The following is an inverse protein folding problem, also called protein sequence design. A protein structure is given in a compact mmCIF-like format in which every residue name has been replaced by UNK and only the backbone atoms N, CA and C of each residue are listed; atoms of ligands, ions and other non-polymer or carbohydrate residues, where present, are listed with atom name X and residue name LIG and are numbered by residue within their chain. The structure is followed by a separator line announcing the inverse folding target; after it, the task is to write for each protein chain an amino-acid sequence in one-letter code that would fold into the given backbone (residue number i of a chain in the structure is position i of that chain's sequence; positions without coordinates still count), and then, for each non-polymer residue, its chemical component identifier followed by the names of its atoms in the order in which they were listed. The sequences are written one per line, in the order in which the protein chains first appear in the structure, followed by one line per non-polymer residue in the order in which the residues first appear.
data_IF_377015490858
#
_entry.id   IF_377015490858
#
_cell.length_a   1.000
_cell.length_b   1.000
_cell.length_c   1.000
_cell.angle_alpha   90.00
_cell.angle_beta   90.00
_cell.angle_gamma   90.00
#
_symmetry.space_group_name_H-M   'P 1'
#
loop_
_entity.id
_entity.type
_entity.pdbx_description
1 polymer ?
#
# COMPACT_ATOMS: atom_id res chain seq x y z
N UNK A 1 -73.86 64.94 52.17
CA UNK A 1 -72.29 64.22 51.73
C UNK A 1 -72.93 63.09 51.17
N UNK A 2 -72.94 62.42 49.46
CA UNK A 2 -73.12 61.64 49.13
C UNK A 2 -72.31 61.50 47.67
N UNK A 3 -71.61 60.39 47.39
CA UNK A 3 -70.29 60.53 46.77
C UNK A 3 -70.36 60.62 45.56
N UNK A 4 -70.19 61.45 44.28
CA UNK A 4 -69.64 60.96 42.92
C UNK A 4 -69.34 59.09 42.75
N UNK A 5 -69.95 58.30 42.23
CA UNK A 5 -69.19 56.84 41.60
C UNK A 5 -68.52 57.61 40.13
N UNK A 6 -67.42 57.66 40.44
CA UNK A 6 -66.83 57.59 39.28
C UNK A 6 -66.41 56.23 38.38
N UNK A 7 -66.46 56.39 36.98
CA UNK A 7 -66.40 55.12 36.30
C UNK A 7 -64.67 54.47 36.15
N UNK A 8 -64.12 53.64 36.70
CA UNK A 8 -62.86 53.01 35.98
C UNK A 8 -63.15 52.03 34.98
N UNK A 9 -63.07 52.01 33.81
CA UNK A 9 -62.97 50.99 32.88
C UNK A 9 -61.60 50.72 33.18
N UNK A 10 -61.50 48.99 33.75
CA UNK A 10 -60.52 48.11 33.40
C UNK A 10 -60.22 47.83 32.13
N UNK A 11 -58.73 48.23 31.39
CA UNK A 11 -58.31 48.32 30.08
C UNK A 11 -57.46 46.89 30.53
N UNK A 12 -58.03 45.72 29.46
CA UNK A 12 -57.62 44.73 28.68
C UNK A 12 -56.41 44.71 28.79
N UNK A 13 -55.54 44.11 29.57
CA UNK A 13 -53.96 44.21 29.69
C UNK A 13 -53.88 42.34 29.37
N UNK A 14 -54.36 41.09 28.53
CA UNK A 14 -53.33 40.46 28.27
C UNK A 14 -53.76 39.69 26.66
N UNK A 15 -53.42 40.55 25.55
CA UNK A 15 -53.05 39.97 24.24
C UNK A 15 -51.40 39.74 24.27
N UNK A 16 -51.57 38.32 24.54
CA UNK A 16 -49.53 38.00 24.42
C UNK A 16 -50.21 38.17 22.77
N UNK A 17 -49.16 38.81 22.68
CA UNK A 17 -48.95 38.84 20.67
C UNK A 17 -48.96 37.19 20.25
N UNK A 18 -49.80 36.49 19.67
CA UNK A 18 -49.61 35.26 18.73
C UNK A 18 -48.88 35.70 17.63
N UNK A 19 -48.80 37.03 17.62
CA UNK A 19 -47.73 37.38 16.08
C UNK A 19 -46.05 37.03 16.22
N UNK A 20 -45.54 36.92 17.47
CA UNK A 20 -44.34 36.81 17.61
C UNK A 20 -43.73 35.34 17.43
N UNK A 21 -44.45 34.54 18.08
CA UNK A 21 -44.43 32.87 17.93
C UNK A 21 -44.38 32.60 15.76
N UNK A 22 -45.24 33.41 15.74
CA UNK A 22 -45.52 32.97 13.98
C UNK A 22 -44.35 33.84 13.45
N UNK A 23 -43.91 34.44 13.44
CA UNK A 23 -43.02 35.67 12.96
C UNK A 23 -41.92 34.83 13.19
N UNK A 24 -41.16 34.50 14.07
CA UNK A 24 -40.32 33.64 14.27
C UNK A 24 -40.55 32.28 13.41
N UNK A 25 -41.46 31.46 13.99
CA UNK A 25 -41.61 30.11 12.61
C UNK A 25 -40.78 30.07 11.30
N UNK A 26 -41.95 31.36 10.98
CA UNK A 26 -41.81 31.98 9.75
C UNK A 26 -40.13 32.55 8.95
N UNK A 27 -39.44 33.05 9.89
CA UNK A 27 -38.21 32.93 9.51
C UNK A 27 -37.11 31.92 9.64
N UNK A 28 -37.49 30.46 10.97
CA UNK A 28 -36.99 29.16 10.90
C UNK A 28 -37.30 28.76 9.93
N UNK A 29 -38.43 28.87 9.39
CA UNK A 29 -39.10 27.73 8.04
C UNK A 29 -38.20 28.88 6.24
N UNK A 30 -38.13 29.30 6.73
CA UNK A 30 -37.05 30.40 5.57
C UNK A 30 -35.61 30.28 5.97
N UNK A 31 -35.59 30.18 6.71
CA UNK A 31 -33.42 29.98 7.44
C UNK A 31 -33.28 28.09 6.54
N UNK A 32 -34.18 27.33 6.96
CA UNK A 32 -34.52 26.09 6.36
C UNK A 32 -34.33 25.92 5.25
N UNK A 33 -35.37 26.44 4.54
CA UNK A 33 -35.15 26.73 2.73
C UNK A 33 -34.47 27.16 2.10
N UNK A 34 -33.48 28.08 3.02
CA UNK A 34 -32.22 28.75 2.19
C UNK A 34 -30.69 27.63 2.38
N UNK A 35 -31.09 27.17 3.72
CA UNK A 35 -29.82 25.84 3.82
C UNK A 35 -30.24 25.14 3.23
N UNK A 36 -31.62 24.53 2.39
CA UNK A 36 -32.07 23.64 1.44
C UNK A 36 -31.23 23.84 0.20
N UNK A 37 -31.72 24.94 -0.19
CA UNK A 37 -31.38 25.42 -1.67
C UNK A 37 -30.09 25.31 -1.77
N UNK A 38 -29.16 25.86 -0.29
CA UNK A 38 -28.01 25.78 -0.10
C UNK A 38 -26.98 24.11 -0.85
N UNK A 39 -27.55 23.20 0.30
CA UNK A 39 -27.40 21.95 -0.38
C UNK A 39 -27.89 21.49 -1.76
N UNK A 40 -29.25 21.93 -2.15
CA UNK A 40 -29.56 21.64 -3.75
C UNK A 40 -28.18 21.94 -4.47
N UNK A 41 -28.02 23.33 -4.37
CA UNK A 41 -26.32 23.78 -5.41
C UNK A 41 -24.98 23.25 -5.44
N UNK A 42 -24.68 22.28 -4.44
CA UNK A 42 -23.29 21.82 -4.23
C UNK A 42 -22.54 21.02 -5.53
N UNK A 43 -21.84 21.24 -6.33
CA UNK A 43 -21.12 20.62 -7.32
C UNK A 43 -20.92 19.15 -6.44
N UNK A 44 -21.78 18.67 -7.74
CA UNK A 44 -21.40 16.60 -7.03
C UNK A 44 -20.10 16.53 -8.19
N UNK A 45 -19.37 15.28 -7.55
CA UNK A 45 -18.03 14.62 -8.39
C UNK A 45 -19.25 14.15 -9.35
N UNK A 46 -18.11 14.12 -10.32
CA UNK A 46 -18.39 12.71 -11.41
C UNK A 46 -17.18 12.49 -12.44
N UNK A 47 -17.43 11.78 -13.38
CA UNK A 47 -16.04 10.88 -14.12
C UNK A 47 -15.71 11.75 -14.68
N UNK A 48 -14.63 12.01 -14.43
CA UNK A 48 -13.68 12.66 -15.48
C UNK A 48 -12.95 14.08 -14.38
N UNK A 49 -13.66 14.37 -13.28
CA UNK A 49 -13.51 15.62 -12.31
C UNK A 49 -12.26 15.17 -11.53
N UNK A 50 -11.62 15.97 -11.56
CA UNK A 50 -10.51 16.38 -10.25
C UNK A 50 -11.27 16.44 -8.71
N UNK A 51 -10.54 15.39 -8.20
CA UNK A 51 -11.50 15.18 -6.72
C UNK A 51 -10.25 15.44 -5.51
N UNK A 52 -10.18 15.73 -4.53
CA UNK A 52 -9.46 16.03 -3.14
C UNK A 52 -10.26 15.31 -2.21
N UNK A 53 -9.51 14.58 -1.74
CA UNK A 53 -10.21 13.90 -0.35
C UNK A 53 -9.01 13.81 0.42
N UNK A 54 -9.58 13.56 2.14
CA UNK A 54 -9.13 13.28 2.97
C UNK A 54 -9.54 11.60 3.41
N UNK A 55 -8.93 10.63 3.42
CA UNK A 55 -9.28 9.48 3.85
C UNK A 55 -8.69 8.88 4.70
N UNK A 56 -9.42 7.50 5.19
CA UNK A 56 -8.79 6.38 6.11
C UNK A 56 -9.55 5.09 5.64
N UNK A 57 -8.08 4.22 5.46
CA UNK A 57 -8.47 2.44 5.07
C UNK A 57 -8.53 2.04 5.83
N UNK A 58 -9.01 0.75 6.22
CA UNK A 58 -9.34 -0.31 7.20
C UNK A 58 -9.59 -1.58 6.65
N UNK A 59 -8.90 -2.14 7.31
CA UNK A 59 -9.33 -3.84 7.22
C UNK A 59 -10.57 -4.18 7.92
N UNK A 60 -10.67 -5.43 7.78
CA UNK A 60 -11.93 -5.82 8.19
C UNK A 60 -11.79 -6.34 9.86
N UNK A 61 -10.35 -6.91 10.44
CA UNK A 61 -10.54 -6.61 12.19
C UNK A 61 -10.18 -5.23 12.66
N UNK A 62 -10.66 -3.78 11.76
CA UNK A 62 -10.45 -2.40 12.25
C UNK A 62 -8.88 -2.19 12.07
N UNK A 63 -7.91 -2.48 11.63
CA UNK A 63 -6.86 -2.08 11.82
C UNK A 63 -6.64 -1.21 10.45
N UNK A 64 -6.14 0.10 10.75
CA UNK A 64 -5.77 0.79 9.75
C UNK A 64 -4.59 0.61 8.85
N UNK A 65 -4.81 0.38 7.40
CA UNK A 65 -3.61 0.22 6.14
C UNK A 65 -3.29 1.17 5.72
N UNK A 66 -3.91 2.35 5.34
CA UNK A 66 -3.54 3.38 4.94
C UNK A 66 -3.89 5.02 5.40
N UNK A 67 -3.59 6.01 5.23
CA UNK A 67 -4.67 7.41 5.39
C UNK A 67 -3.02 8.48 5.24
N UNK A 68 -4.02 9.35 5.30
CA UNK A 68 -3.33 10.51 4.69
C UNK A 68 -3.72 12.02 5.78
N UNK A 69 -4.42 11.31 7.11
CA UNK A 69 -4.57 12.12 8.09
C UNK A 69 -3.27 11.75 9.14
N UNK A 70 -2.54 12.52 9.00
CA UNK A 70 -1.58 12.65 10.31
C UNK A 70 -1.39 12.23 11.78
N UNK A 71 -2.63 12.74 12.49
CA UNK A 71 -3.29 12.60 13.84
C UNK A 71 -3.63 10.70 13.73
N UNK A 72 -4.13 9.82 12.92
CA UNK A 72 -4.23 8.39 12.47
C UNK A 72 -3.34 7.79 11.95
N UNK A 73 -2.33 8.41 11.30
CA UNK A 73 -1.13 8.49 10.54
C UNK A 73 0.05 7.54 11.83
N UNK A 74 0.15 8.95 12.43
CA UNK A 74 0.96 8.35 13.99
C UNK A 74 0.41 7.66 14.65
N UNK A 75 -0.71 7.63 14.95
CA UNK A 75 -1.52 6.44 15.88
C UNK A 75 -1.53 5.33 15.62
N UNK A 76 -1.48 5.18 14.36
CA UNK A 76 -1.03 3.80 13.64
C UNK A 76 0.06 3.23 12.95
N UNK A 77 1.35 3.67 13.23
CA UNK A 77 2.59 3.54 13.05
C UNK A 77 2.63 3.48 11.43
N UNK A 78 1.53 4.43 10.83
CA UNK A 78 1.85 4.56 9.32
C UNK A 78 2.29 6.05 8.99
N UNK A 79 3.97 6.75 9.67
CA UNK A 79 4.30 7.76 9.37
C UNK A 79 4.82 8.10 8.03
N UNK A 80 3.86 9.63 7.40
CA UNK A 80 4.24 9.56 5.59
C UNK A 80 5.00 10.76 5.64
N UNK A 81 5.94 11.53 5.04
CA UNK A 81 6.44 12.74 4.89
C UNK A 81 5.43 13.88 4.35
N UNK A 82 4.57 13.31 4.09
CA UNK A 82 3.83 14.27 3.63
C UNK A 82 1.98 13.54 3.60
N UNK A 83 1.05 14.50 4.25
CA UNK A 83 -0.15 14.32 5.04
C UNK A 83 -1.30 14.78 3.78
N UNK A 84 -0.65 15.42 2.86
CA UNK A 84 -1.63 16.43 2.40
C UNK A 84 -3.00 15.46 1.40
N UNK A 85 -4.27 16.38 1.50
CA UNK A 85 -5.19 15.75 0.91
C UNK A 85 -5.01 15.33 -0.41
N UNK A 86 -5.46 14.02 -0.64
CA UNK A 86 -4.78 13.29 -2.04
C UNK A 86 -5.94 13.76 -2.93
N UNK A 87 -5.37 13.76 -4.29
CA UNK A 87 -5.84 14.54 -5.70
C UNK A 87 -5.55 13.66 -6.70
N UNK A 88 -6.81 13.53 -7.14
CA UNK A 88 -6.60 12.48 -8.92
C UNK A 88 -7.73 12.64 -9.26
N UNK A 89 -8.15 11.92 -10.54
CA UNK A 89 -9.13 12.31 -11.16
C UNK A 89 -9.96 11.00 -11.82
N UNK A 90 -11.13 10.97 -11.25
CA UNK A 90 -12.12 10.46 -11.08
C UNK A 90 -11.82 9.62 -12.46
N UNK A 91 -11.90 8.42 -12.82
CA UNK A 91 -11.94 7.21 -14.09
C UNK A 91 -10.73 7.26 -14.79
N UNK A 92 -9.49 8.04 -14.41
CA UNK A 92 -8.27 7.72 -14.65
C UNK A 92 -7.76 6.38 -14.42
N UNK A 93 -7.93 5.86 -13.58
CA UNK A 93 -7.35 4.58 -12.77
C UNK A 93 -6.17 4.98 -12.23
N UNK A 94 -6.24 5.95 -11.21
CA UNK A 94 -5.07 6.77 -10.33
C UNK A 94 -4.99 5.55 -9.32
N UNK A 95 -6.46 5.63 -8.54
CA UNK A 95 -6.99 4.48 -7.79
C UNK A 95 -7.47 3.61 -7.89
N UNK A 96 -7.62 2.50 -7.40
CA UNK A 96 -8.77 1.47 -6.87
C UNK A 96 -10.09 1.75 -7.77
N UNK A 97 -10.93 1.11 -8.38
CA UNK A 97 -12.13 1.26 -9.30
C UNK A 97 -13.39 1.57 -8.32
N UNK A 98 -13.46 0.89 -7.06
CA UNK A 98 -14.17 1.20 -6.07
C UNK A 98 -14.24 2.15 -5.17
N UNK A 99 -13.24 2.52 -5.23
CA UNK A 99 -13.05 4.44 -4.41
C UNK A 99 -13.41 4.91 -5.43
N UNK A 100 -12.86 4.99 -6.40
CA UNK A 100 -13.97 5.98 -7.50
C UNK A 100 -15.08 6.51 -7.54
N UNK A 101 -15.32 5.16 -7.77
CA UNK A 101 -16.51 4.80 -7.53
C UNK A 101 -18.18 5.53 -6.71
N UNK A 102 -17.13 5.15 -5.60
CA UNK A 102 -18.15 5.86 -4.37
C UNK A 102 -18.27 7.13 -3.77
N UNK A 103 -17.38 7.67 -5.11
CA UNK A 103 -17.23 9.29 -4.60
C UNK A 103 -18.20 9.69 -6.23
N UNK A 104 -18.74 9.04 -7.01
CA UNK A 104 -19.56 9.99 -7.83
C UNK A 104 -20.92 10.27 -6.97
N UNK A 105 -21.37 10.95 -7.60
CA UNK A 105 -22.59 12.14 -6.61
C UNK A 105 -22.33 12.89 -4.94
N UNK A 106 -21.20 12.92 -5.07
CA UNK A 106 -20.99 13.31 -3.42
C UNK A 106 -20.59 14.85 -3.97
N UNK A 107 -20.62 15.86 -2.82
CA UNK A 107 -20.20 16.97 -2.69
C UNK A 107 -19.03 17.80 -1.75
N UNK A 108 -18.24 19.25 -2.28
CA UNK A 108 -17.75 18.93 -1.26
C UNK A 108 -18.22 19.10 -0.07
N UNK A 109 -17.59 19.15 1.13
CA UNK A 109 -17.78 18.79 1.95
C UNK A 109 -17.97 17.09 2.86
N UNK A 110 -18.79 17.01 1.93
CA UNK A 110 -19.94 15.21 2.44
C UNK A 110 -18.13 14.04 2.51
N UNK A 111 -19.24 13.44 3.72
CA UNK A 111 -18.17 12.44 4.62
C UNK A 111 -18.41 10.96 4.08
N UNK A 112 -18.46 10.17 3.58
CA UNK A 112 -18.70 8.91 3.09
C UNK A 112 -17.94 7.55 4.05
N UNK A 113 -18.80 6.70 4.36
CA UNK A 113 -18.03 5.31 4.93
C UNK A 113 -18.37 4.24 3.69
N UNK A 114 -17.21 3.61 3.42
CA UNK A 114 -18.18 2.41 2.66
C UNK A 114 -16.83 1.25 2.09
N UNK A 115 -17.97 0.10 2.12
CA UNK A 115 -17.05 -1.26 2.19
C UNK A 115 -16.69 -1.76 0.62
N UNK A 116 -15.71 -2.31 0.45
CA UNK A 116 -15.18 -2.45 -1.17
C UNK A 116 -14.75 -4.37 -1.15
N UNK A 117 -15.79 -5.16 -1.62
CA UNK A 117 -15.25 -6.43 -2.22
C UNK A 117 -13.85 -6.40 -2.68
N UNK A 118 -13.16 -7.25 -2.50
CA UNK A 118 -11.94 -7.65 -3.38
C UNK A 118 -11.54 -7.11 -4.78
N UNK A 119 -12.86 -7.28 -5.43
CA UNK A 119 -13.15 -7.10 -7.41
C UNK A 119 -13.00 -5.64 -7.05
N UNK A 120 -13.57 -5.09 -6.17
CA UNK A 120 -13.72 -3.28 -6.54
C UNK A 120 -12.70 -2.58 -5.76
N UNK A 121 -11.46 -3.25 -5.10
CA UNK A 121 -10.04 -2.96 -4.84
C UNK A 121 -8.59 -3.32 -5.42
N UNK A 122 -8.40 -4.47 -5.09
CA UNK A 122 -6.91 -5.23 -5.53
C UNK A 122 -6.78 -6.91 -5.71
N UNK A 123 -8.29 -7.24 -6.10
CA UNK A 123 -8.51 -8.57 -6.84
C UNK A 123 -8.68 -9.66 -5.53
N UNK A 124 -9.30 -10.47 -5.92
CA UNK A 124 -9.20 -11.70 -5.62
C UNK A 124 -8.02 -12.40 -5.46
N UNK A 125 -7.29 -13.29 -4.18
CA UNK A 125 -5.89 -13.78 -4.38
C UNK A 125 -5.93 -14.81 -5.42
N UNK A 126 -4.59 -14.49 -6.24
CA UNK A 126 -4.77 -15.94 -6.97
C UNK A 126 -3.98 -16.80 -6.91
N UNK A 127 -4.14 -18.08 -6.67
CA UNK A 127 -3.47 -19.32 -6.61
C UNK A 127 -2.31 -19.73 -7.44
N UNK A 128 -2.47 -18.99 -8.72
CA UNK A 128 -1.44 -19.32 -9.99
C UNK A 128 -0.17 -17.93 -9.38
N UNK A 129 -0.17 -17.42 -8.34
CA UNK A 129 0.70 -16.35 -8.04
C UNK A 129 1.50 -16.69 -6.42
N UNK A 130 1.21 -18.11 -6.40
CA UNK A 130 1.38 -18.57 -5.35
C UNK A 130 2.47 -19.77 -6.02
N UNK A 131 4.10 -19.43 -5.53
CA UNK A 131 4.81 -20.85 -5.95
C UNK A 131 5.35 -21.19 -4.65
N UNK A 132 4.63 -23.13 -4.65
CA UNK A 132 4.68 -24.01 -3.43
C UNK A 132 6.18 -24.54 -3.55
N UNK A 133 6.28 -25.08 -3.05
CA UNK A 133 7.55 -26.72 -3.19
C UNK A 133 8.91 -25.93 -3.95
N UNK A 134 8.89 -24.42 -3.40
CA UNK A 134 10.79 -24.06 -3.51
C UNK A 134 11.20 -24.50 -2.47
N UNK A 135 12.43 -25.26 -3.08
CA UNK A 135 13.55 -25.82 -2.18
C UNK A 135 14.16 -25.23 -1.27
N UNK A 136 14.57 -25.28 -0.24
CA UNK A 136 15.36 -25.23 0.94
C UNK A 136 17.00 -25.56 0.55
N UNK A 137 17.16 -26.52 0.18
CA UNK A 137 18.62 -26.54 -0.66
C UNK A 137 18.66 -26.04 -2.13
N UNK A 138 19.67 -25.92 -2.08
CA UNK A 138 20.26 -24.96 -3.11
C UNK A 138 21.61 -25.47 -3.92
N UNK A 139 22.00 -26.69 -4.99
CA UNK A 139 23.49 -26.85 -5.38
C UNK A 139 23.38 -25.52 -6.29
N UNK A 140 24.65 -25.14 -6.42
CA UNK A 140 25.44 -24.04 -6.54
C UNK A 140 26.38 -24.74 -6.97
N UNK A 141 27.24 -24.96 -8.21
CA UNK A 141 28.55 -25.21 -8.91
C UNK A 141 29.93 -24.74 -8.18
N UNK A 142 30.75 -25.46 -7.66
CA UNK A 142 31.92 -25.34 -7.08
C UNK A 142 32.63 -24.82 -7.77
N UNK A 143 32.39 -25.10 -9.40
CA UNK A 143 33.48 -24.53 -10.23
C UNK A 143 32.62 -23.50 -11.35
N UNK A 144 32.98 -22.74 -11.78
CA UNK A 144 32.32 -21.99 -13.35
C UNK A 144 33.48 -21.63 -14.38
N UNK A 145 33.38 -21.69 -15.57
CA UNK A 145 34.30 -21.73 -16.70
C UNK A 145 34.06 -20.22 -17.32
N UNK A 146 34.55 -19.35 -17.64
CA UNK A 146 34.41 -18.16 -18.31
C UNK A 146 36.03 -18.05 -19.36
N UNK A 147 35.22 -17.77 -21.18
CA UNK A 147 36.36 -17.41 -21.72
C UNK A 147 37.11 -16.34 -20.89
N UNK A 148 38.18 -16.74 -21.69
CA UNK A 148 39.50 -15.17 -21.67
C UNK A 148 38.69 -13.87 -21.84
N UNK A 149 38.31 -13.85 -23.03
CA UNK A 149 37.31 -12.84 -23.71
C UNK A 149 36.29 -12.13 -23.07
N UNK A 150 36.10 -12.79 -22.39
CA UNK A 150 34.60 -12.80 -21.56
C UNK A 150 35.33 -11.93 -20.13
N UNK A 151 35.90 -12.80 -19.44
CA UNK A 151 36.57 -12.41 -18.21
C UNK A 151 36.85 -10.82 -18.20
N UNK A 152 37.98 -10.66 -19.22
CA UNK A 152 38.48 -9.45 -19.00
C UNK A 152 37.28 -8.06 -18.97
N UNK A 153 36.07 -8.40 -20.14
CA UNK A 153 34.87 -7.17 -19.94
C UNK A 153 33.94 -7.42 -18.78
N UNK A 154 34.38 -8.82 -17.52
CA UNK A 154 33.46 -9.07 -16.74
C UNK A 154 34.25 -8.30 -15.24
N UNK A 155 35.17 -8.50 -15.79
CA UNK A 155 36.52 -8.10 -13.90
C UNK A 155 37.06 -6.54 -14.44
N UNK A 156 37.33 -6.42 -15.52
CA UNK A 156 38.63 -5.21 -15.98
C UNK A 156 39.73 -5.54 -15.90
N UNK A 157 40.37 -6.86 -15.92
CA UNK A 157 41.49 -7.14 -15.77
C UNK A 157 41.59 -8.48 -16.41
N UNK A 158 43.20 -8.34 -16.93
CA UNK A 158 43.74 -9.73 -17.09
C UNK A 158 43.67 -10.53 -15.69
N UNK A 159 43.69 -11.99 -16.48
CA UNK A 159 43.18 -13.39 -15.11
C UNK A 159 44.40 -13.37 -14.59
N UNK A 160 44.90 -13.81 -13.57
CA UNK A 160 46.20 -14.40 -12.66
C UNK A 160 45.62 -15.68 -12.36
N UNK A 161 46.34 -16.57 -11.92
CA UNK A 161 46.15 -17.91 -11.18
C UNK A 161 46.44 -17.11 -9.61
N UNK A 162 45.29 -17.40 -9.17
CA UNK A 162 45.41 -17.05 -7.57
C UNK A 162 44.41 -15.55 -7.14
N UNK A 163 44.25 -15.43 -8.52
CA UNK A 163 42.74 -13.78 -8.56
C UNK A 163 41.99 -14.03 -7.11
N UNK A 164 41.82 -13.26 -6.81
CA UNK A 164 40.25 -13.51 -5.64
C UNK A 164 39.54 -12.36 -6.89
N UNK A 165 38.06 -13.05 -6.59
CA UNK A 165 37.03 -12.15 -7.45
C UNK A 165 35.74 -11.72 -6.81
N UNK A 166 34.92 -10.65 -6.93
CA UNK A 166 34.41 -10.46 -6.05
C UNK A 166 33.28 -9.31 -7.13
N UNK A 167 32.09 -9.49 -7.10
CA UNK A 167 30.80 -9.45 -7.88
C UNK A 167 30.05 -8.47 -6.85
N UNK A 168 28.73 -7.21 -7.16
CA UNK A 168 27.78 -7.09 -6.50
C UNK A 168 26.96 -8.15 -6.47
N UNK A 169 26.44 -8.77 -7.07
CA UNK A 169 25.29 -9.65 -7.12
C UNK A 169 25.80 -11.26 -6.46
N UNK A 170 26.91 -11.28 -6.00
CA UNK A 170 27.44 -12.39 -5.66
C UNK A 170 27.79 -12.60 -4.10
N UNK A 171 27.11 -12.64 -3.30
CA UNK A 171 27.60 -12.29 -1.81
C UNK A 171 28.92 -13.22 -1.22
N UNK A 172 29.48 -13.85 -2.51
CA UNK A 172 30.58 -14.75 -1.96
C UNK A 172 32.00 -14.56 -2.86
N UNK A 173 32.85 -14.70 -2.03
CA UNK A 173 34.62 -14.13 -2.75
C UNK A 173 34.66 -15.33 -3.90
N UNK A 174 35.52 -15.27 -4.78
CA UNK A 174 35.55 -16.50 -5.84
C UNK A 174 37.12 -16.09 -6.07
N UNK A 175 37.87 -17.51 -6.78
CA UNK A 175 38.99 -17.46 -7.11
C UNK A 175 39.75 -18.00 -8.44
N UNK A 176 40.17 -17.47 -9.15
CA UNK A 176 40.74 -18.17 -10.49
C UNK A 176 41.58 -19.14 -10.06
N UNK A 177 41.61 -20.46 -10.59
CA UNK A 177 42.42 -21.74 -10.09
C UNK A 177 43.26 -22.24 -11.12
N UNK A 178 42.41 -22.50 -12.33
CA UNK A 178 43.16 -22.65 -13.59
C UNK A 178 42.86 -21.53 -14.89
N UNK A 179 43.39 -21.19 -15.51
CA UNK A 179 43.50 -20.65 -16.50
C UNK A 179 44.25 -21.64 -17.86
N UNK A 180 43.62 -22.02 -18.55
CA UNK A 180 43.92 -22.55 -19.75
C UNK A 180 43.81 -21.69 -21.25
N UNK A 181 44.11 -21.73 -22.50
CA UNK A 181 44.11 -20.95 -23.83
C UNK A 181 43.23 -20.30 -23.89
N UNK A 182 41.95 -20.78 -23.70
CA UNK A 182 40.45 -20.09 -23.93
C UNK A 182 39.46 -19.99 -22.63
N UNK A 183 39.94 -20.85 -21.88
CA UNK A 183 38.61 -21.24 -20.36
C UNK A 183 39.41 -20.73 -18.95
N UNK A 184 39.23 -20.25 -18.28
CA UNK A 184 39.61 -20.02 -17.09
C UNK A 184 38.12 -20.43 -16.51
N UNK A 185 38.75 -21.30 -14.77
CA UNK A 185 38.13 -22.10 -14.65
C UNK A 185 38.00 -21.27 -13.13
N UNK A 186 37.07 -20.90 -12.48
CA UNK A 186 36.90 -20.03 -11.43
C UNK A 186 36.16 -20.65 -10.16
N UNK A 187 36.68 -20.89 -8.82
CA UNK A 187 35.89 -21.67 -7.82
C UNK A 187 35.38 -20.75 -7.18
N UNK A 188 33.87 -21.22 -6.40
CA UNK A 188 33.47 -20.23 -5.12
C UNK A 188 33.88 -21.00 -4.21
N UNK A 189 34.46 -19.29 -2.94
CA UNK A 189 35.33 -19.98 -1.99
C UNK A 189 33.89 -19.58 -0.77
N UNK A 190 33.32 -20.81 -0.26
CA UNK A 190 32.44 -21.00 0.53
C UNK A 190 32.78 -21.95 1.44
N UNK A 191 32.95 -22.43 2.34
CA UNK A 191 32.86 -23.36 3.23
C UNK A 191 31.83 -23.81 4.07
N UNK A 192 31.82 -25.16 4.51
CA UNK A 192 31.17 -25.53 5.45
C UNK A 192 30.90 -24.89 6.16
N UNK A 193 29.52 -24.53 7.22
CA UNK A 193 28.52 -24.05 8.01
C UNK A 193 28.88 -22.24 7.83
N UNK A 194 29.31 -21.84 6.72
CA UNK A 194 29.49 -20.43 6.27
C UNK A 194 28.45 -19.59 6.44
N UNK A 195 27.94 -18.49 6.64
CA UNK A 195 26.59 -18.14 6.68
C UNK A 195 26.89 -16.99 5.66
N UNK A 196 25.92 -16.96 4.42
CA UNK A 196 25.27 -16.10 3.42
C UNK A 196 24.24 -15.69 3.06
N UNK A 197 24.15 -14.28 2.72
CA UNK A 197 23.03 -13.87 2.70
C UNK A 197 22.85 -13.82 0.77
N UNK A 198 21.66 -14.43 -0.10
CA UNK A 198 21.30 -14.59 -1.19
C UNK A 198 20.90 -13.06 -1.65
N UNK A 199 21.32 -12.60 -2.53
CA UNK A 199 21.13 -11.59 -2.82
C UNK A 199 19.30 -11.50 -3.46
N UNK A 200 18.26 -10.49 -3.40
CA UNK A 200 16.96 -10.80 -2.84
C UNK A 200 16.48 -11.40 -2.63
N UNK A 201 16.65 -11.69 -1.19
CA UNK A 201 15.79 -12.39 -0.02
C UNK A 201 16.37 -12.28 1.11
N UNK A 202 15.43 -11.35 2.54
CA UNK A 202 15.87 -10.89 3.78
C UNK A 202 15.82 -12.34 4.59
N UNK A 203 16.39 -13.43 4.12
CA UNK A 203 16.62 -14.81 5.29
C UNK A 203 18.16 -14.61 5.16
N UNK A 204 18.87 -15.27 6.08
CA UNK A 204 20.15 -16.31 6.18
C UNK A 204 20.08 -17.42 5.31
N UNK A 205 21.14 -17.73 4.74
CA UNK A 205 21.46 -19.56 4.28
C UNK A 205 22.61 -19.82 5.22
N UNK A 206 22.93 -21.16 5.12
CA UNK A 206 24.03 -21.64 5.55
C UNK A 206 24.85 -22.31 4.76
N UNK A 207 25.52 -22.60 4.15
CA UNK A 207 26.43 -23.61 3.76
C UNK A 207 26.53 -25.11 4.26
N UNK A 208 25.64 -26.56 3.77
CA UNK A 208 25.87 -27.75 4.43
C UNK A 208 26.48 -28.82 3.86
N UNK A 209 26.81 -28.44 2.52
CA UNK A 209 27.87 -29.37 1.59
C UNK A 209 28.57 -28.89 0.73
N UNK A 210 29.70 -29.62 0.43
CA UNK A 210 30.77 -29.28 -0.61
C UNK A 210 31.23 -30.40 -0.60
N UNK A 211 30.81 -30.66 -1.94
CA UNK A 211 31.51 -31.72 -2.95
C UNK A 211 32.66 -31.33 -3.92
N UNK A 212 32.70 -32.29 -4.80
CA UNK A 212 33.75 -32.02 -6.12
C UNK A 212 33.23 -31.37 -6.97
N UNK A 213 31.54 -31.13 -7.35
CA UNK A 213 30.62 -30.82 -8.64
C UNK A 213 30.53 -29.20 -7.74
N UNK A 214 29.60 -29.60 -6.52
CA UNK A 214 28.50 -28.36 -5.94
C UNK A 214 28.49 -28.11 -4.53
N UNK A 215 28.24 -27.00 -3.83
CA UNK A 215 28.17 -26.57 -2.59
C UNK A 215 26.57 -26.82 -2.46
N UNK A 216 26.14 -27.01 -1.16
CA UNK A 216 24.78 -27.04 -0.82
C UNK A 216 24.97 -25.95 -0.19
N UNK A 217 24.10 -25.00 -0.51
CA UNK A 217 23.25 -24.41 0.22
C UNK A 217 21.72 -24.09 1.06
N UNK A 218 21.74 -23.94 2.08
CA UNK A 218 20.63 -24.29 3.33
C UNK A 218 20.31 -22.86 3.12
N UNK A 219 18.98 -22.85 2.73
CA UNK A 219 18.00 -21.47 3.16
C UNK A 219 17.35 -21.76 4.36
N UNK A 220 17.19 -20.34 4.98
CA UNK A 220 16.58 -20.34 6.49
C UNK A 220 15.46 -19.38 6.62
N UNK A 221 14.20 -19.40 5.55
CA UNK A 221 13.23 -18.74 5.14
C UNK A 221 12.32 -18.44 6.58
N UNK A 222 11.36 -17.48 6.86
CA UNK A 222 10.44 -17.52 7.78
C UNK A 222 9.10 -17.10 7.36
N UNK A 223 8.16 -17.31 8.04
CA UNK A 223 7.12 -17.24 7.62
C UNK A 223 7.02 -15.25 7.49
N UNK A 224 6.74 -14.66 6.54
CA UNK A 224 6.50 -13.03 6.67
C UNK A 224 7.67 -12.35 5.63
N UNK A 225 9.08 -13.05 5.43
CA UNK A 225 10.23 -12.63 4.63
C UNK A 225 10.05 -12.34 3.26
N UNK A 226 10.48 -12.18 2.96
CA UNK A 226 10.26 -10.99 1.42
C UNK A 226 11.23 -11.45 0.60
N UNK A 227 10.93 -11.96 -0.53
CA UNK A 227 11.41 -11.79 -1.86
C UNK A 227 11.86 -10.59 -2.51
N UNK A 228 12.48 -10.26 -3.48
CA UNK A 228 12.69 -9.41 -4.22
C UNK A 228 13.15 -9.17 -5.56
N UNK A 229 12.45 -9.48 -6.32
CA UNK A 229 13.42 -10.17 -8.08
C UNK A 229 12.76 -9.09 -8.93
N UNK A 230 13.62 -8.50 -9.73
CA UNK A 230 13.86 -7.43 -10.81
C UNK A 230 12.15 -8.57 -11.96
N UNK A 231 11.69 -7.83 -12.35
CA UNK A 231 10.99 -8.19 -13.62
C UNK A 231 10.68 -7.02 -14.92
N UNK A 232 10.16 -7.48 -16.07
CA UNK A 232 10.25 -5.99 -17.08
C UNK A 232 9.05 -5.49 -16.36
N UNK A 233 8.67 -5.60 -15.76
CA UNK A 233 7.42 -4.18 -15.12
C UNK A 233 7.88 -4.08 -13.51
N UNK A 234 9.64 -3.92 -13.35
CA UNK A 234 9.98 -3.25 -12.54
C UNK A 234 10.09 -4.28 -11.13
N UNK A 235 10.50 -3.84 -10.11
CA UNK A 235 10.67 -4.52 -9.05
C UNK A 235 9.33 -5.42 -8.59
N UNK A 236 9.67 -6.78 -8.10
CA UNK A 236 8.41 -7.33 -7.39
C UNK A 236 8.99 -7.59 -6.35
N UNK A 237 7.85 -7.69 -5.05
CA UNK A 237 7.96 -8.34 -4.39
C UNK A 237 7.12 -9.72 -3.70
N UNK A 238 7.38 -10.54 -3.09
CA UNK A 238 6.84 -12.15 -2.49
C UNK A 238 7.24 -11.81 -1.42
N UNK A 239 5.75 -12.61 -0.63
CA UNK A 239 6.21 -12.95 1.07
C UNK A 239 6.19 -14.70 0.88
N UNK A 240 7.29 -14.80 2.03
CA UNK A 240 7.06 -16.62 2.33
C UNK A 240 5.83 -16.63 3.22
N UNK A 241 4.80 -17.58 3.12
CA UNK A 241 3.74 -17.92 3.55
C UNK A 241 3.67 -19.37 3.87
N UNK A 242 4.49 -20.38 4.35
CA UNK A 242 4.98 -21.61 4.75
C UNK A 242 6.07 -21.44 4.57
N UNK A 243 6.96 -22.36 5.66
CA UNK A 243 7.79 -22.86 5.41
C UNK A 243 8.05 -24.39 6.16
N UNK A 244 8.63 -25.53 5.61
CA UNK A 244 8.71 -26.77 6.00
C UNK A 244 9.73 -27.32 6.09
N UNK A 245 10.13 -28.51 6.57
CA UNK A 245 11.98 -29.03 6.65
C UNK A 245 12.27 -29.12 5.17
N UNK A 246 10.89 -29.07 4.02
CA UNK A 246 12.72 -29.20 2.70
C UNK A 246 12.10 -28.48 1.87
N UNK A 247 10.68 -27.72 2.13
CA UNK A 247 10.74 -26.83 1.09
C UNK A 247 9.76 -25.59 1.66
N UNK A 248 9.25 -24.46 1.25
CA UNK A 248 8.97 -23.53 1.89
C UNK A 248 8.02 -23.00 0.46
N UNK A 249 6.67 -21.44 0.36
CA UNK A 249 6.19 -21.03 -0.32
C UNK A 249 6.25 -19.90 -0.42
N UNK A 250 5.87 -18.78 -1.26
CA UNK A 250 6.28 -17.74 -1.69
C UNK A 250 4.83 -17.12 -2.20
N UNK A 251 4.18 -16.33 -1.69
CA UNK A 251 3.40 -15.03 -2.50
C UNK A 251 3.47 -14.03 -3.16
N UNK A 252 3.16 -13.98 -4.59
CA UNK A 252 3.57 -12.47 -5.26
C UNK A 252 2.35 -11.85 -5.47
N UNK A 253 0.95 -11.93 -4.79
CA UNK A 253 0.05 -11.39 -4.80
C UNK A 253 0.06 -10.27 -4.42
N UNK A 254 -1.03 -9.06 -4.36
CA UNK A 254 -0.92 -7.89 -3.93
C UNK A 254 -0.98 -8.33 -2.32
N UNK A 255 -0.29 -7.19 -1.12
CA UNK A 255 -0.81 -7.51 0.01
C UNK A 255 -1.77 -7.65 0.45
N UNK A 256 -3.40 -6.51 -0.05
CA UNK A 256 -4.55 -6.31 0.14
C UNK A 256 -5.22 -7.19 -0.73
N UNK A 257 -4.55 -8.18 -1.99
CA UNK A 257 -5.67 -9.39 -2.36
C UNK A 257 -6.36 -10.28 -1.61
N UNK A 258 -7.44 -10.02 -2.08
CA UNK A 258 -8.19 -11.14 -1.34
C UNK A 258 -9.40 -10.50 -0.29
N UNK A 259 -8.92 -9.26 0.58
CA UNK A 259 -9.57 -8.73 1.73
C UNK A 259 -10.56 -7.68 0.99
N UNK A 260 -11.25 -7.56 1.78
CA UNK A 260 -12.07 -6.05 1.77
C UNK A 260 -11.95 -5.47 2.23
N UNK A 261 -11.99 -4.39 2.03
CA UNK A 261 -11.49 -2.98 2.59
C UNK A 261 -12.72 -1.78 2.77
N UNK A 262 -12.41 -1.22 3.77
CA UNK A 262 -13.56 -0.10 4.72
C UNK A 262 -12.44 1.46 4.45
N UNK A 263 -13.58 2.07 3.66
CA UNK A 263 -12.66 3.56 3.78
C UNK A 263 -13.55 4.38 4.50
N UNK A 264 -13.28 5.77 5.15
CA UNK A 264 -13.42 6.76 5.29
C UNK A 264 -13.01 8.12 4.65
N UNK A 265 -13.82 8.62 3.72
CA UNK A 265 -13.21 10.20 3.02
C UNK A 265 -14.25 10.95 3.39
N UNK A 266 -13.95 11.93 2.95
CA UNK A 266 -14.11 13.48 3.72
C UNK A 266 -13.51 14.07 2.25
N UNK A 267 -14.44 14.34 0.92
CA UNK A 267 -14.51 15.18 -0.27
C UNK A 267 -14.02 16.89 -0.02
N UNK A 268 -12.76 17.06 0.12
CA UNK A 268 -12.36 18.74 0.38
C UNK A 268 -12.65 19.56 -0.59
N UNK A 269 -12.51 19.16 -2.14
CA UNK A 269 -12.82 19.61 -3.15
C UNK A 269 -12.81 19.03 -4.16
N UNK A 270 -13.48 19.42 -5.47
CA UNK A 270 -13.87 19.10 -6.78
C UNK A 270 -14.09 20.30 -7.74
N UNK A 271 -13.06 19.90 -8.55
CA UNK A 271 -12.64 20.46 -9.79
C UNK A 271 -13.39 19.85 -11.11
N UNK A 272 -14.29 20.48 -11.68
CA UNK A 272 -15.05 20.25 -12.64
C UNK A 272 -13.83 20.30 -14.05
N UNK A 273 -14.09 19.14 -14.47
CA UNK A 273 -13.73 19.02 -16.14
C UNK A 273 -14.58 20.13 -17.11
N UNK A 274 -13.33 20.74 -17.77
CA UNK A 274 -13.90 21.58 -18.94
C UNK A 274 -14.71 21.04 -20.17
#
# INVERSE_FOLDING_TARGET
MVVKKSSFKRTDVKKRNKLIPIVVGVIILVLLLILLILQLNKVKAAEGDTVTVDYTGYLDDGTVFDTNIESIGLKSNLNREDYSPYTFVIGNGDVIPGFESQLIGLSSGEKKKFTLAPEMAYGNAKEEKIAHGLKRNLNITKYSFVNTSSYTVLFDKEPKIGDILRREEIPWNMKVVEINNTNIKIQNLLSLGDNINLTGVTWDSVIIGDDDEFITVRQNPKINDRVVFPSAAGILFAKVISVDENTFAIDSNHPLAGKSLTFEVEVKNIVKTK
#
